data_IF_608214570623
#
_entry.id   IF_608214570623
#
_cell.length_a   1.000
_cell.length_b   1.000
_cell.length_c   1.000
_cell.angle_alpha   90.00
_cell.angle_beta   90.00
_cell.angle_gamma   90.00
#
_symmetry.space_group_name_H-M   'P 1'
#
loop_
_entity.id
_entity.type
_entity.pdbx_description
1 polymer ?
#
# COMPACT_ATOMS: atom_id res chain seq x y z
N UNK A 1 -5.58 24.32 36.62
CA UNK A 1 -4.87 24.84 35.64
C UNK A 1 -4.73 23.96 34.57
N UNK A 2 -3.94 22.39 34.66
CA UNK A 2 -3.48 21.36 33.77
C UNK A 2 -4.61 20.51 33.22
N UNK A 3 -5.98 20.93 33.30
CA UNK A 3 -6.79 20.53 32.13
C UNK A 3 -7.02 21.18 31.53
N UNK A 4 -6.77 22.44 31.38
CA UNK A 4 -7.37 23.60 30.03
C UNK A 4 -6.81 23.46 29.23
N UNK A 5 -5.18 23.32 29.62
CA UNK A 5 -4.02 22.83 28.65
C UNK A 5 -4.32 21.84 27.56
N UNK A 6 -4.66 20.30 28.57
CA UNK A 6 -5.07 19.57 27.55
C UNK A 6 -6.40 19.79 26.25
N UNK A 7 -7.46 20.40 26.93
CA UNK A 7 -8.17 20.62 26.10
C UNK A 7 -8.14 21.64 25.10
N UNK A 8 -7.26 22.43 25.51
CA UNK A 8 -6.60 23.46 24.11
C UNK A 8 -6.11 22.67 23.23
N UNK A 9 -5.11 21.42 23.01
CA UNK A 9 -4.17 20.45 22.86
C UNK A 9 -5.17 19.69 22.00
N UNK A 10 -6.11 19.24 22.47
CA UNK A 10 -7.41 18.23 21.70
C UNK A 10 -8.17 18.89 20.51
N UNK A 11 -8.60 20.15 21.16
CA UNK A 11 -8.85 21.22 20.21
C UNK A 11 -8.41 21.79 19.26
N UNK A 12 -6.68 21.88 19.61
CA UNK A 12 -5.51 21.99 17.94
C UNK A 12 -5.66 20.70 17.48
N UNK A 13 -5.46 19.31 17.68
CA UNK A 13 -5.24 18.26 17.28
C UNK A 13 -6.59 18.16 16.73
N UNK A 14 -7.87 18.01 16.63
CA UNK A 14 -9.16 17.88 15.79
C UNK A 14 -9.00 19.10 14.80
N UNK A 15 -8.92 20.06 15.08
CA UNK A 15 -8.83 21.42 14.16
C UNK A 15 -7.79 21.42 12.89
N UNK A 16 -6.73 20.58 13.63
CA UNK A 16 -5.67 19.97 12.61
C UNK A 16 -5.77 19.58 11.56
N UNK A 17 -6.21 18.14 12.01
CA UNK A 17 -6.42 16.97 11.51
C UNK A 17 -7.86 17.25 10.48
N UNK A 18 -8.92 18.01 10.70
CA UNK A 18 -10.08 18.56 9.94
C UNK A 18 -9.62 18.85 8.93
N UNK A 19 -8.42 20.43 9.34
CA UNK A 19 -7.94 21.27 8.35
C UNK A 19 -7.46 20.76 7.15
N UNK A 20 -6.71 19.53 7.33
CA UNK A 20 -5.29 19.10 6.24
C UNK A 20 -6.21 17.94 5.18
N UNK A 21 -7.38 17.68 5.69
CA UNK A 21 -7.97 16.79 4.72
C UNK A 21 -9.02 18.08 3.73
N UNK A 22 -9.03 18.84 4.41
CA UNK A 22 -9.80 20.26 2.95
C UNK A 22 -8.96 20.84 2.41
N UNK A 23 -7.51 20.77 2.84
CA UNK A 23 -7.30 21.89 1.84
C UNK A 23 -6.35 20.76 0.64
N UNK A 24 -6.51 19.13 0.70
CA UNK A 24 -6.29 18.70 -0.95
C UNK A 24 -6.67 18.15 -1.78
N UNK A 25 -7.91 18.58 -1.53
CA UNK A 25 -8.81 18.45 -2.75
C UNK A 25 -8.87 19.38 -4.00
N UNK A 26 -7.45 19.91 -4.07
CA UNK A 26 -7.29 21.69 -4.69
C UNK A 26 -6.13 21.47 -5.90
N UNK A 27 -5.02 20.16 -5.99
CA UNK A 27 -4.51 19.89 -6.98
C UNK A 27 -5.28 18.85 -8.17
N UNK A 28 -5.51 19.69 -8.54
CA UNK A 28 -5.28 18.86 -10.89
C UNK A 28 -4.54 18.09 -10.70
N UNK A 29 -5.13 17.01 -10.69
CA UNK A 29 -4.77 15.59 -11.47
C UNK A 29 -4.50 15.90 -12.97
N UNK A 30 -3.26 15.81 -13.34
CA UNK A 30 -3.02 16.04 -14.88
C UNK A 30 -2.52 14.70 -15.36
N UNK A 31 -4.06 14.17 -16.00
CA UNK A 31 -3.69 12.87 -17.03
C UNK A 31 -3.13 12.56 -17.29
N UNK A 32 -1.98 12.18 -16.73
CA UNK A 32 -0.96 10.91 -17.35
C UNK A 32 -1.26 9.98 -18.52
N UNK A 33 -2.41 9.40 -18.60
CA UNK A 33 -2.93 8.08 -19.04
C UNK A 33 -3.13 8.47 -20.45
N UNK A 34 -3.26 9.95 -20.48
CA UNK A 34 -3.33 10.29 -22.06
C UNK A 34 -2.12 10.54 -22.74
N UNK A 35 -1.17 10.39 -22.36
CA UNK A 35 0.15 10.59 -22.86
C UNK A 35 0.60 9.63 -23.65
N UNK A 36 0.55 8.28 -22.61
CA UNK A 36 0.84 6.90 -23.25
C UNK A 36 -0.03 6.52 -24.36
N UNK A 37 -1.08 7.03 -24.52
CA UNK A 37 -2.38 6.23 -25.48
C UNK A 37 -1.77 6.74 -26.77
N UNK A 38 -1.39 8.04 -27.29
CA UNK A 38 -0.66 8.86 -28.42
C UNK A 38 0.41 8.35 -28.68
N UNK A 39 1.75 8.17 -28.12
CA UNK A 39 2.81 7.44 -28.50
C UNK A 39 2.73 6.14 -29.37
N UNK A 40 2.02 5.52 -29.24
CA UNK A 40 2.02 4.00 -29.63
C UNK A 40 0.48 3.62 -30.68
N UNK A 41 0.87 4.54 -31.67
CA UNK A 41 0.07 4.09 -33.06
C UNK A 41 1.08 3.78 -33.68
N UNK A 42 1.29 2.65 -34.45
CA UNK A 42 2.17 1.84 -35.55
C UNK A 42 1.55 2.42 -36.53
N UNK A 43 2.36 2.93 -37.69
CA UNK A 43 1.88 2.38 -38.82
C UNK A 43 1.99 1.65 -39.55
N UNK A 44 0.48 0.97 -40.10
CA UNK A 44 0.28 -0.13 -41.35
C UNK A 44 1.43 -0.80 -41.50
N UNK A 45 0.93 -2.16 -41.58
CA UNK A 45 1.44 -3.44 -42.06
C UNK A 45 0.08 -4.08 -42.76
N UNK A 46 0.20 -3.82 -43.70
CA UNK A 46 -0.77 -4.79 -44.80
C UNK A 46 -0.20 -4.50 -46.32
N UNK A 47 0.36 -5.30 -47.11
CA UNK A 47 0.52 -5.91 -47.88
C UNK A 47 1.63 -6.35 -48.61
N UNK A 48 2.54 -7.24 -48.67
CA UNK A 48 3.33 -7.52 -50.09
C UNK A 48 3.36 -9.33 -49.34
N UNK A 49 2.04 -9.94 -50.12
CA UNK A 49 2.89 -11.34 -50.37
C UNK A 49 3.69 -11.41 -51.87
N UNK A 50 4.70 -12.39 -51.60
CA UNK A 50 4.77 -12.87 -53.34
C UNK A 50 6.18 -12.40 -53.84
N UNK A 51 7.24 -12.70 -53.59
CA UNK A 51 8.26 -13.01 -55.18
C UNK A 51 9.34 -13.97 -54.31
N UNK A 52 9.34 -15.44 -55.34
CA UNK A 52 10.41 -16.14 -55.59
C UNK A 52 11.94 -16.02 -54.94
N UNK A 53 12.23 -16.89 -54.91
CA UNK A 53 14.09 -17.96 -54.47
C UNK A 53 14.73 -17.23 -55.57
N UNK A 54 15.65 -16.67 -55.45
CA UNK A 54 16.66 -15.95 -56.09
C UNK A 54 17.82 -16.24 -55.34
N UNK A 55 18.66 -17.31 -55.70
CA UNK A 55 20.01 -17.48 -55.06
C UNK A 55 20.98 -16.35 -56.16
N UNK A 56 22.02 -15.60 -55.13
CA UNK A 56 23.32 -15.31 -55.79
C UNK A 56 23.88 -15.04 -54.67
N UNK A 57 25.02 -15.86 -54.33
CA UNK A 57 26.68 -15.76 -54.54
C UNK A 57 27.22 -14.04 -54.26
N UNK A 58 28.04 -14.53 -53.55
CA UNK A 58 29.54 -13.57 -53.73
C UNK A 58 29.29 -12.08 -53.99
N UNK A 59 29.77 -11.40 -53.00
CA UNK A 59 31.05 -10.25 -52.65
C UNK A 59 31.04 -9.40 -51.45
N UNK A 60 31.76 -9.15 -50.42
CA UNK A 60 32.33 -8.36 -49.65
C UNK A 60 32.42 -6.76 -49.98
N UNK A 61 31.35 -6.10 -50.31
CA UNK A 61 31.63 -4.39 -50.87
C UNK A 61 32.91 -4.06 -50.03
N UNK A 62 33.81 -3.94 -50.43
CA UNK A 62 34.88 -2.41 -49.99
C UNK A 62 34.03 -1.61 -49.68
N UNK A 63 33.97 -0.66 -48.92
CA UNK A 63 33.53 0.71 -48.94
C UNK A 63 34.64 1.83 -48.99
N UNK A 64 34.86 1.46 -50.37
CA UNK A 64 35.53 2.61 -51.19
C UNK A 64 35.23 4.07 -50.26
N UNK A 65 36.54 4.36 -49.85
CA UNK A 65 35.85 6.00 -49.85
C UNK A 65 35.79 6.93 -50.98
N UNK A 66 34.10 7.40 -50.84
CA UNK A 66 33.51 9.12 -51.69
C UNK A 66 34.63 9.86 -50.82
N UNK A 67 35.69 10.08 -51.79
CA UNK A 67 36.28 11.58 -51.57
C UNK A 67 35.03 12.64 -52.64
N UNK A 68 33.97 12.99 -51.77
CA UNK A 68 33.70 14.26 -52.84
C UNK A 68 34.51 15.48 -52.00
N UNK A 69 35.40 15.87 -52.32
CA UNK A 69 35.36 16.98 -54.09
C UNK A 69 33.71 17.75 -53.86
N UNK A 70 33.92 18.24 -52.84
CA UNK A 70 33.14 19.75 -53.06
C UNK A 70 34.01 20.81 -53.51
N UNK A 71 34.30 21.02 -54.86
CA UNK A 71 35.26 21.58 -55.94
C UNK A 71 34.83 23.20 -55.21
N UNK A 72 36.07 24.04 -54.60
CA UNK A 72 36.18 25.36 -54.17
C UNK A 72 35.98 26.06 -56.05
N UNK A 73 34.91 26.92 -55.68
CA UNK A 73 35.20 27.94 -56.77
C UNK A 73 36.02 28.50 -56.81
N UNK A 74 37.37 28.02 -58.09
CA UNK A 74 38.30 28.89 -58.66
C UNK A 74 37.70 30.28 -59.31
N UNK A 75 37.95 31.22 -59.42
CA UNK A 75 37.79 32.62 -59.61
C UNK A 75 38.16 32.15 -60.94
N UNK A 76 37.85 32.25 -62.43
CA UNK A 76 38.55 32.07 -63.27
C UNK A 76 38.90 33.69 -63.51
N UNK A 77 40.81 32.98 -63.77
CA UNK A 77 41.55 34.49 -64.56
C UNK A 77 41.32 34.39 -65.38
N UNK A 78 40.31 34.85 -66.14
CA UNK A 78 39.73 34.88 -67.84
C UNK A 78 40.90 36.12 -68.07
N UNK A 79 41.74 35.52 -68.92
CA UNK A 79 42.96 36.28 -69.37
C UNK A 79 42.56 36.77 -70.62
N UNK A 80 41.21 37.97 -70.84
CA UNK A 80 40.89 38.68 -72.03
C UNK A 80 41.83 39.58 -72.40
N UNK A 81 43.01 39.12 -73.61
CA UNK A 81 43.61 40.31 -74.46
C UNK A 81 43.01 41.27 -75.39
N UNK A 82 42.69 42.30 -74.74
CA UNK A 82 42.54 44.01 -75.32
C UNK A 82 43.64 44.28 -75.89
N UNK A 83 44.63 43.59 -76.90
CA UNK A 83 45.38 44.42 -78.37
C UNK A 83 44.81 45.85 -78.58
N UNK A 84 45.16 46.94 -78.39
CA UNK A 84 45.52 48.43 -78.95
C UNK A 84 47.03 47.85 -80.09
N UNK A 85 46.28 47.90 -80.81
CA UNK A 85 47.16 48.73 -82.07
C UNK A 85 47.44 50.54 -82.48
N UNK A 86 48.48 50.75 -82.60
CA UNK A 86 49.16 52.18 -83.40
C UNK A 86 48.56 52.91 -83.03
N UNK A 87 49.63 54.14 -83.07
CA UNK A 87 49.59 55.59 -84.03
C UNK A 87 49.62 56.83 -82.68
N UNK A 88 51.03 57.36 -83.04
CA UNK A 88 51.46 58.38 -83.40
C UNK A 88 52.16 58.97 -82.20
N UNK A 89 53.66 59.25 -82.84
CA UNK A 89 54.36 60.55 -81.77
C UNK A 89 54.21 61.93 -81.78
N UNK A 90 54.43 61.95 -80.62
CA UNK A 90 55.05 63.59 -81.03
C UNK A 90 56.60 63.62 -80.56
N UNK A 91 57.78 63.94 -81.34
CA UNK A 91 58.90 64.42 -81.21
C UNK A 91 58.95 66.00 -79.77
N UNK A 92 59.85 65.50 -78.42
CA UNK A 92 59.83 67.11 -78.04
C UNK A 92 60.62 66.81 -77.09
N UNK A 93 61.88 67.50 -76.63
CA UNK A 93 62.21 68.47 -75.67
C UNK A 93 62.81 67.29 -73.88
N UNK A 94 64.17 66.98 -74.64
CA UNK A 94 65.49 66.89 -73.77
C UNK A 94 65.22 67.83 -72.65
N UNK A 95 64.06 67.83 -71.33
CA UNK A 95 64.73 68.55 -70.49
C UNK A 95 65.39 67.84 -68.91
N UNK A 96 66.39 68.94 -69.00
CA UNK A 96 67.30 68.50 -67.91
C UNK A 96 66.98 67.79 -66.82
N UNK A 97 66.81 66.38 -66.65
CA UNK A 97 66.53 65.72 -65.16
C UNK A 97 67.31 65.77 -64.41
N UNK A 98 66.68 66.71 -63.61
CA UNK A 98 67.17 66.88 -61.73
C UNK A 98 67.01 65.57 -61.18
N UNK A 99 68.21 65.02 -61.05
CA UNK A 99 68.90 63.50 -60.23
C UNK A 99 68.33 63.70 -58.90
N UNK A 100 67.31 64.03 -58.21
CA UNK A 100 66.72 64.35 -57.26
C UNK A 100 65.15 64.20 -57.65
N UNK A 101 64.76 63.67 -58.69
CA UNK A 101 63.16 63.47 -59.11
C UNK A 101 62.97 61.64 -58.80
N UNK A 102 64.19 61.02 -60.12
CA UNK A 102 63.99 59.39 -59.72
C UNK A 102 64.34 59.18 -58.51
N UNK A 103 65.18 59.57 -58.04
CA UNK A 103 65.17 59.05 -56.62
C UNK A 103 64.42 58.96 -55.58
N UNK A 104 63.51 59.91 -55.52
CA UNK A 104 62.41 60.34 -54.78
C UNK A 104 61.14 59.35 -55.22
N UNK A 105 61.22 59.19 -56.81
CA UNK A 105 59.93 58.24 -57.36
C UNK A 105 60.64 56.96 -56.89
N UNK A 106 61.88 56.48 -57.09
CA UNK A 106 62.11 55.26 -56.91
C UNK A 106 62.52 54.64 -55.10
N UNK A 107 62.34 55.70 -54.59
CA UNK A 107 62.08 55.86 -52.79
C UNK A 107 60.68 55.24 -52.31
N UNK A 108 59.92 56.33 -53.01
CA UNK A 108 58.26 55.82 -53.23
C UNK A 108 57.52 54.45 -53.47
N UNK A 109 58.09 53.98 -54.48
CA UNK A 109 57.86 52.82 -55.28
C UNK A 109 58.05 51.77 -54.09
N UNK A 110 59.54 51.97 -53.40
CA UNK A 110 59.95 50.83 -52.50
C UNK A 110 58.50 51.05 -51.59
N UNK A 111 58.62 52.00 -51.23
CA UNK A 111 57.90 52.48 -50.15
C UNK A 111 56.59 51.63 -49.84
N UNK A 112 55.65 52.18 -50.79
CA UNK A 112 54.66 51.34 -51.74
C UNK A 112 54.49 49.70 -51.38
N UNK A 113 56.54 48.82 -52.37
CA UNK A 113 56.37 47.78 -52.25
C UNK A 113 56.49 46.98 -50.61
N UNK A 114 57.05 47.82 -49.61
CA UNK A 114 56.75 47.33 -48.22
C UNK A 114 55.64 47.52 -47.84
N UNK A 115 54.76 48.69 -48.11
CA UNK A 115 53.43 48.85 -47.86
C UNK A 115 52.55 47.34 -48.54
N UNK A 116 52.86 47.16 -49.56
CA UNK A 116 51.89 45.87 -50.27
C UNK A 116 52.06 44.67 -49.52
N UNK A 117 53.71 44.56 -49.17
CA UNK A 117 53.92 43.47 -48.74
C UNK A 117 53.71 43.27 -47.08
N UNK A 118 53.68 44.31 -46.50
CA UNK A 118 52.80 44.39 -44.78
C UNK A 118 51.47 44.11 -45.30
N UNK A 119 50.76 44.14 -46.10
CA UNK A 119 49.20 43.97 -46.06
C UNK A 119 49.46 42.13 -46.86
N UNK A 120 49.79 41.75 -47.37
CA UNK A 120 49.87 40.17 -48.02
C UNK A 120 50.60 39.51 -46.74
N UNK A 121 51.76 40.04 -45.69
CA UNK A 121 51.72 39.53 -45.08
C UNK A 121 50.76 39.02 -43.66
N UNK A 122 49.53 40.32 -43.31
CA UNK A 122 48.91 40.42 -42.28
C UNK A 122 47.81 39.03 -43.04
N UNK A 123 47.72 39.70 -44.06
CA UNK A 123 46.43 38.56 -45.23
C UNK A 123 46.68 36.98 -45.02
N UNK A 124 48.10 36.99 -45.01
CA UNK A 124 48.53 34.98 -44.95
C UNK A 124 48.75 35.07 -43.37
N UNK A 125 48.69 35.91 -42.54
CA UNK A 125 48.67 35.73 -40.76
C UNK A 125 47.14 35.37 -40.91
N UNK A 126 46.41 36.24 -41.13
CA UNK A 126 45.08 36.10 -40.84
C UNK A 126 43.96 34.44 -41.56
N UNK A 127 45.08 34.01 -43.08
CA UNK A 127 44.13 33.09 -43.65
C UNK A 127 45.16 32.03 -42.57
N UNK A 128 45.98 32.05 -42.56
CA UNK A 128 46.60 30.94 -41.33
C UNK A 128 46.35 30.62 -40.01
N UNK A 129 45.67 31.54 -39.17
CA UNK A 129 45.03 31.34 -38.01
C UNK A 129 43.63 31.22 -38.51
N UNK A 130 43.05 31.58 -39.39
CA UNK A 130 41.63 30.43 -39.89
C UNK A 130 41.55 29.41 -40.26
N UNK A 131 43.07 29.09 -41.02
CA UNK A 131 42.98 27.00 -40.80
C UNK A 131 43.22 26.40 -39.74
N UNK A 132 44.01 27.33 -38.64
CA UNK A 132 44.16 27.03 -37.55
C UNK A 132 42.98 26.42 -36.79
N UNK A 133 42.36 27.58 -37.13
CA UNK A 133 41.04 27.15 -36.35
C UNK A 133 40.08 25.80 -36.49
N UNK A 134 39.95 25.90 -38.33
CA UNK A 134 38.89 25.56 -38.67
C UNK A 134 39.70 23.73 -38.41
N UNK A 135 40.79 23.26 -38.20
CA UNK A 135 41.85 22.20 -38.01
C UNK A 135 41.46 21.68 -36.40
N UNK A 136 41.30 23.08 -35.80
CA UNK A 136 40.83 22.86 -33.77
C UNK A 136 39.10 22.31 -34.38
N UNK A 137 38.59 22.97 -34.81
CA UNK A 137 37.20 22.70 -35.01
C UNK A 137 37.38 20.93 -35.64
N UNK A 138 37.63 20.72 -36.84
CA UNK A 138 37.81 19.16 -37.13
C UNK A 138 38.06 18.38 -36.37
N UNK A 139 39.63 18.73 -35.54
CA UNK A 139 39.74 17.68 -34.09
C UNK A 139 38.92 17.56 -33.27
N UNK A 140 37.90 19.14 -32.99
CA UNK A 140 36.76 18.43 -31.93
C UNK A 140 35.68 17.91 -32.19
N UNK A 141 35.69 17.80 -33.78
CA UNK A 141 34.34 17.02 -34.16
C UNK A 141 34.86 15.42 -34.30
N UNK A 142 35.87 15.18 -34.92
CA UNK A 142 36.62 14.27 -34.43
C UNK A 142 36.49 13.26 -33.13
N UNK A 143 36.64 14.24 -32.08
CA UNK A 143 36.84 13.64 -30.87
C UNK A 143 35.27 12.92 -30.18
N UNK A 144 34.20 14.15 -30.51
CA UNK A 144 33.04 13.71 -30.32
C UNK A 144 32.79 12.59 -30.86
N UNK A 145 32.77 12.53 -32.06
CA UNK A 145 32.67 11.30 -33.18
C UNK A 145 32.89 10.23 -32.76
N UNK A 146 34.31 10.11 -32.47
CA UNK A 146 34.70 9.13 -31.62
C UNK A 146 33.67 8.55 -30.37
N UNK A 147 33.73 9.60 -28.73
CA UNK A 147 32.92 9.63 -28.30
C UNK A 147 31.43 9.25 -28.37
N UNK A 148 30.94 9.37 -29.11
CA UNK A 148 29.38 8.65 -29.36
C UNK A 148 29.63 7.19 -30.05
N UNK A 149 30.59 6.91 -30.48
CA UNK A 149 31.07 5.76 -31.42
C UNK A 149 31.18 4.34 -30.12
N UNK A 150 31.93 4.97 -28.78
CA UNK A 150 32.10 4.57 -27.56
C UNK A 150 31.22 4.29 -26.86
N UNK A 151 30.24 5.37 -26.50
CA UNK A 151 28.93 5.22 -26.02
C UNK A 151 27.85 3.88 -27.14
N UNK A 152 27.72 4.06 -28.09
CA UNK A 152 27.00 3.05 -29.11
C UNK A 152 27.22 1.40 -28.67
N UNK A 153 28.49 1.97 -28.63
CA UNK A 153 29.29 0.04 -28.35
C UNK A 153 28.91 -0.52 -26.84
N UNK A 154 29.14 0.70 -25.90
CA UNK A 154 28.83 0.13 -24.60
C UNK A 154 27.24 0.17 -24.51
N UNK A 155 26.42 1.10 -25.15
CA UNK A 155 25.00 0.21 -25.58
C UNK A 155 24.70 -0.80 -26.03
N UNK A 156 25.64 -1.20 -26.33
CA UNK A 156 25.31 -2.86 -27.66
C UNK A 156 25.82 -3.55 -26.97
N UNK A 157 26.63 -3.80 -25.96
CA UNK A 157 27.49 -4.31 -24.93
C UNK A 157 26.21 -4.51 -23.78
N UNK A 158 25.50 -3.83 -23.14
CA UNK A 158 24.72 -3.69 -22.14
C UNK A 158 23.23 -4.57 -22.72
N UNK A 159 22.82 -4.04 -23.93
CA UNK A 159 21.54 -4.72 -24.73
C UNK A 159 21.99 -6.53 -25.01
N UNK A 160 23.13 -6.83 -25.43
CA UNK A 160 23.07 -7.99 -25.53
C UNK A 160 23.52 -9.00 -23.96
N UNK A 161 24.26 -8.34 -22.76
CA UNK A 161 24.36 -9.14 -21.38
C UNK A 161 22.63 -8.98 -21.09
N UNK A 162 21.93 -8.07 -21.26
CA UNK A 162 20.80 -7.86 -20.60
C UNK A 162 19.80 -9.14 -21.24
N UNK A 163 19.69 -9.18 -22.42
CA UNK A 163 19.42 -10.16 -24.05
C UNK A 163 19.87 -11.70 -23.32
N UNK A 164 21.02 -11.99 -23.11
CA UNK A 164 22.06 -13.00 -22.58
C UNK A 164 21.23 -13.45 -21.19
N UNK A 165 20.94 -12.43 -19.89
CA UNK A 165 19.94 -12.43 -18.61
C UNK A 165 19.17 -12.90 -18.57
N UNK A 166 18.00 -12.34 -19.70
CA UNK A 166 16.63 -12.54 -19.82
C UNK A 166 16.33 -14.32 -20.49
N UNK A 167 17.71 -14.28 -21.04
CA UNK A 167 17.46 -16.06 -22.22
C UNK A 167 18.07 -16.80 -20.96
N UNK A 168 18.63 -16.60 -19.65
CA UNK A 168 18.98 -17.64 -19.25
C UNK A 168 17.53 -17.12 -17.74
N UNK A 169 17.36 -16.66 -17.35
CA UNK A 169 15.93 -16.56 -16.59
C UNK A 169 14.94 -17.53 -17.07
N UNK A 170 14.34 -17.09 -18.72
CA UNK A 170 13.44 -17.74 -19.29
C UNK A 170 13.21 -19.37 -18.91
N UNK A 171 14.13 -20.57 -18.34
CA UNK A 171 14.23 -21.78 -17.97
C UNK A 171 13.51 -21.70 -16.40
N UNK A 172 13.77 -21.13 -16.06
CA UNK A 172 13.88 -20.84 -14.04
C UNK A 172 11.83 -20.50 -14.47
N UNK A 173 11.65 -19.83 -15.35
CA UNK A 173 10.03 -19.10 -15.28
C UNK A 173 9.42 -19.98 -15.40
N UNK A 174 10.04 -20.85 -16.32
CA UNK A 174 8.86 -22.28 -17.56
C UNK A 174 9.30 -23.48 -16.06
N UNK A 175 9.45 -23.55 -15.59
CA UNK A 175 9.47 -24.61 -14.30
C UNK A 175 9.04 -24.30 -13.09
N UNK A 176 8.41 -23.04 -13.04
CA UNK A 176 7.91 -22.44 -12.04
C UNK A 176 6.10 -22.30 -12.76
N UNK A 177 6.17 -22.25 -13.63
CA UNK A 177 5.30 -22.48 -14.23
C UNK A 177 4.60 -23.97 -14.53
N UNK A 178 5.45 -24.67 -14.89
CA UNK A 178 4.99 -26.16 -14.63
C UNK A 178 4.47 -26.68 -13.28
N UNK A 179 5.99 -26.13 -12.05
CA UNK A 179 5.00 -26.44 -10.70
C UNK A 179 3.76 -25.96 -10.43
N UNK A 180 3.24 -24.21 -10.85
CA UNK A 180 2.13 -23.75 -10.36
C UNK A 180 1.54 -24.83 -10.90
N UNK A 181 0.94 -25.07 -12.08
CA UNK A 181 0.06 -26.05 -13.21
C UNK A 181 -0.02 -27.04 -12.18
N UNK A 182 1.10 -27.92 -11.74
CA UNK A 182 0.56 -29.06 -10.41
C UNK A 182 0.40 -28.98 -9.52
N UNK A 183 0.34 -27.99 -8.81
CA UNK A 183 -0.57 -27.10 -7.97
C UNK A 183 -1.27 -27.39 -8.15
N UNK A 184 -1.89 -26.50 -8.77
CA UNK A 184 -3.22 -26.41 -9.41
C UNK A 184 -3.92 -27.66 -9.63
N UNK A 185 -3.60 -28.58 -10.00
CA UNK A 185 -4.23 -29.75 -10.50
C UNK A 185 -4.25 -30.45 -8.88
N UNK A 186 -3.63 -30.63 -7.93
CA UNK A 186 -3.66 -31.20 -6.59
C UNK A 186 -4.58 -30.17 -5.84
N UNK A 187 -4.62 -29.18 -6.15
CA UNK A 187 -5.88 -28.21 -5.73
C UNK A 187 -7.21 -28.58 -6.03
N UNK A 188 -7.52 -28.72 -7.31
CA UNK A 188 -8.67 -29.24 -7.64
C UNK A 188 -8.92 -30.84 -7.96
N UNK A 189 -8.20 -31.85 -7.37
CA UNK A 189 -8.46 -32.74 -6.73
C UNK A 189 -8.73 -32.95 -5.24
N UNK A 190 -8.01 -32.22 -4.58
CA UNK A 190 -8.61 -31.49 -3.05
C UNK A 190 -10.13 -31.00 -2.51
N UNK A 191 -10.07 -30.40 -3.94
CA UNK A 191 -11.92 -29.42 -4.17
C UNK A 191 -12.72 -30.45 -4.27
N UNK A 192 -12.44 -31.75 -5.31
CA UNK A 192 -12.78 -32.37 -5.51
C UNK A 192 -13.86 -33.51 -3.93
N UNK A 193 -12.26 -33.93 -3.50
CA UNK A 193 -12.67 -34.21 -2.36
C UNK A 193 -13.64 -34.02 -1.20
N UNK A 194 -13.40 -32.49 -0.91
CA UNK A 194 -14.22 -31.88 0.08
C UNK A 194 -15.53 -31.62 -0.26
N UNK A 195 -15.69 -31.43 -1.61
CA UNK A 195 -16.99 -31.78 -2.28
C UNK A 195 -17.49 -33.02 -1.59
N UNK A 196 -16.73 -34.19 -2.00
CA UNK A 196 -17.68 -35.66 -2.08
C UNK A 196 -17.71 -35.43 -0.13
N UNK A 197 -17.05 -35.40 0.62
CA UNK A 197 -17.15 -35.18 1.80
C UNK A 197 -18.29 -34.30 2.35
N UNK A 198 -18.33 -33.44 1.85
CA UNK A 198 -19.70 -32.47 2.34
C UNK A 198 -20.98 -33.05 1.83
N UNK A 199 -21.08 -33.76 0.91
CA UNK A 199 -22.32 -34.40 -0.04
C UNK A 199 -22.29 -35.43 1.29
N UNK A 200 -21.47 -36.62 1.50
CA UNK A 200 -21.90 -37.41 3.19
C UNK A 200 -22.27 -36.80 4.42
N UNK A 201 -21.67 -35.54 4.54
CA UNK A 201 -22.11 -34.67 5.63
C UNK A 201 -23.44 -34.72 5.59
N UNK A 202 -23.74 -33.75 4.17
CA UNK A 202 -25.40 -33.74 4.65
C UNK A 202 -26.33 -34.90 4.20
N UNK A 203 -25.71 -36.10 3.62
CA UNK A 203 -26.46 -37.38 3.91
C UNK A 203 -26.76 -38.13 5.62
N UNK A 204 -25.65 -37.75 5.83
CA UNK A 204 -25.59 -38.24 7.35
C UNK A 204 -26.57 -36.99 8.06
N UNK A 205 -26.70 -35.47 7.55
CA UNK A 205 -27.34 -34.67 8.81
C UNK A 205 -28.64 -34.73 8.12
N UNK A 206 -29.25 -35.15 6.57
CA UNK A 206 -30.66 -35.63 6.52
C UNK A 206 -30.96 -36.85 7.43
N UNK A 207 -29.93 -37.84 7.28
CA UNK A 207 -30.22 -39.39 8.21
C UNK A 207 -30.73 -39.23 9.74
N UNK A 208 -29.90 -37.79 10.21
CA UNK A 208 -30.03 -37.84 11.85
C UNK A 208 -31.14 -36.52 11.80
N UNK A 209 -31.93 -35.89 10.77
CA UNK A 209 -32.77 -34.89 10.84
C UNK A 209 -34.23 -36.35 10.96
N UNK A 210 -33.96 -37.09 10.16
CA UNK A 210 -35.35 -38.18 9.95
C UNK A 210 -35.72 -39.14 11.04
N UNK A 211 -34.09 -39.24 11.37
CA UNK A 211 -34.41 -39.87 13.11
C UNK A 211 -34.62 -39.39 14.01
N UNK A 212 -34.32 -37.73 14.01
CA UNK A 212 -34.63 -37.18 15.51
C UNK A 212 -36.64 -37.39 14.82
N UNK A 213 -37.05 -36.69 13.84
CA UNK A 213 -38.34 -37.05 13.09
C UNK A 213 -39.02 -38.24 13.58
N UNK A 214 -38.31 -39.40 13.46
CA UNK A 214 -38.75 -40.88 13.69
C UNK A 214 -39.03 -40.98 15.55
N UNK A 215 -37.77 -39.99 15.87
CA UNK A 215 -38.07 -40.34 17.92
C UNK A 215 -39.01 -39.17 17.62
N UNK A 216 -40.44 -39.95 17.33
CA UNK A 216 -41.44 -39.35 18.36
C UNK A 216 -41.86 -38.59 19.70
N UNK A 217 -41.17 -37.87 20.14
CA UNK A 217 -40.54 -37.35 21.80
C UNK A 217 -42.08 -37.49 22.06
N UNK A 218 -42.66 -37.32 21.85
CA UNK A 218 -44.37 -37.44 22.18
C UNK A 218 -45.11 -38.83 22.35
N UNK A 219 -44.38 -39.90 21.86
CA UNK A 219 -45.03 -41.67 22.07
C UNK A 219 -43.88 -41.96 22.86
N UNK A 220 -42.26 -41.29 23.23
CA UNK A 220 -41.65 -41.46 24.21
C UNK A 220 -41.77 -40.62 25.81
N UNK A 221 -42.32 -39.73 25.67
CA UNK A 221 -42.91 -38.74 26.44
C UNK A 221 -44.27 -38.99 27.19
N UNK A 222 -45.23 -39.97 26.49
CA UNK A 222 -46.32 -39.99 26.71
C UNK A 222 -46.12 -41.94 27.09
N UNK A 223 -45.74 -42.22 26.83
CA UNK A 223 -45.32 -43.93 27.09
C UNK A 223 -43.87 -44.21 28.86
N UNK A 224 -43.72 -43.14 28.98
CA UNK A 224 -42.83 -42.64 30.15
C UNK A 224 -43.75 -42.22 31.26
N UNK A 225 -44.19 -43.11 31.73
CA UNK A 225 -45.46 -43.13 33.04
C UNK A 225 -44.67 -42.35 34.23
N UNK A 226 -43.29 -42.57 34.42
CA UNK A 226 -42.90 -42.19 35.63
C UNK A 226 -41.73 -41.32 35.74
N UNK A 227 -42.13 -39.94 34.78
CA UNK A 227 -41.45 -38.92 34.99
C UNK A 227 -42.30 -37.85 35.19
N UNK A 228 -41.59 -37.04 36.45
CA UNK A 228 -42.13 -36.40 37.12
C UNK A 228 -42.73 -35.13 36.52
N UNK A 229 -43.87 -34.49 36.51
CA UNK A 229 -44.17 -33.38 35.87
C UNK A 229 -43.73 -32.14 35.68
N UNK A 230 -43.02 -31.99 36.74
CA UNK A 230 -41.84 -31.06 36.28
C UNK A 230 -40.64 -30.91 35.43
N UNK A 231 -40.35 -32.14 35.39
CA UNK A 231 -39.34 -32.64 33.90
C UNK A 231 -40.25 -32.98 33.06
N UNK A 232 -40.90 -32.71 32.73
CA UNK A 232 -41.86 -33.27 31.70
C UNK A 232 -42.38 -31.08 31.10
N UNK A 233 -42.60 -30.60 32.19
CA UNK A 233 -42.55 -28.65 32.05
C UNK A 233 -41.23 -28.55 31.31
N UNK A 234 -40.11 -29.06 32.02
CA UNK A 234 -38.69 -28.52 31.39
C UNK A 234 -38.46 -28.80 30.02
N UNK A 235 -39.18 -30.32 29.85
CA UNK A 235 -38.50 -30.96 28.64
C UNK A 235 -39.42 -29.82 27.40
N UNK A 236 -40.67 -29.78 27.97
CA UNK A 236 -41.97 -29.11 26.80
C UNK A 236 -41.38 -27.72 26.57
N UNK A 237 -40.63 -27.03 27.72
CA UNK A 237 -39.83 -25.60 27.85
C UNK A 237 -38.66 -25.91 26.86
N UNK A 238 -37.72 -26.37 26.87
CA UNK A 238 -36.83 -26.43 26.38
C UNK A 238 -36.64 -26.88 24.73
N UNK A 239 -38.27 -27.89 24.67
CA UNK A 239 -38.41 -27.85 23.12
C UNK A 239 -38.68 -26.68 22.84
N UNK A 240 -39.67 -25.91 23.41
CA UNK A 240 -39.99 -24.62 22.70
C UNK A 240 -39.66 -23.41 22.71
N UNK A 241 -38.52 -23.54 23.40
CA UNK A 241 -37.15 -22.41 23.15
C UNK A 241 -36.16 -22.93 21.69
N UNK A 242 -36.23 -24.38 21.97
CA UNK A 242 -35.16 -24.74 20.34
C UNK A 242 -36.03 -25.00 19.51
N UNK A 243 -37.17 -24.61 18.73
CA UNK A 243 -38.25 -25.14 18.11
C UNK A 243 -37.60 -23.61 17.14
N UNK A 244 -38.15 -22.49 18.00
CA UNK A 244 -37.17 -21.46 16.77
C UNK A 244 -35.58 -21.69 16.22
N UNK A 245 -34.63 -22.25 16.86
CA UNK A 245 -33.59 -22.72 16.48
C UNK A 245 -33.83 -23.68 15.48
N UNK A 246 -34.49 -24.80 15.77
CA UNK A 246 -34.28 -25.69 14.69
C UNK A 246 -35.37 -25.38 13.58
N UNK A 247 -36.26 -24.60 13.49
CA UNK A 247 -36.90 -23.95 12.36
C UNK A 247 -35.65 -23.16 11.06
N UNK A 248 -35.07 -21.93 11.93
CA UNK A 248 -33.93 -21.75 11.39
C UNK A 248 -32.78 -22.24 10.83
N UNK A 249 -32.78 -23.21 11.85
CA UNK A 249 -31.96 -24.01 11.02
C UNK A 249 -32.15 -24.84 9.78
N UNK A 250 -33.29 -25.05 9.32
CA UNK A 250 -34.12 -25.70 8.33
C UNK A 250 -33.92 -24.52 7.25
N UNK A 251 -33.89 -22.84 7.67
CA UNK A 251 -34.12 -22.01 6.62
C UNK A 251 -32.75 -21.84 6.23
N UNK A 252 -31.73 -22.15 7.19
CA UNK A 252 -30.29 -21.96 6.38
C UNK A 252 -30.26 -23.22 5.71
N UNK A 253 -30.40 -24.38 5.91
CA UNK A 253 -30.67 -25.91 4.63
C UNK A 253 -30.84 -25.13 3.35
N UNK A 254 -32.43 -23.92 3.36
CA UNK A 254 -32.54 -23.48 2.17
C UNK A 254 -32.07 -22.64 1.13
N UNK A 255 -30.86 -22.14 2.44
CA UNK A 255 -30.47 -21.23 2.01
C UNK A 255 -29.00 -21.65 1.53
N UNK A 256 -28.52 -22.51 1.92
CA UNK A 256 -27.41 -23.36 1.59
C UNK A 256 -27.26 -24.23 0.00
N UNK A 257 -28.87 -24.54 -0.10
CA UNK A 257 -28.75 -25.72 -1.06
C UNK A 257 -28.91 -25.08 -2.44
N UNK A 258 -28.97 -23.18 -2.47
CA UNK A 258 -28.47 -22.16 -3.11
C UNK A 258 -27.42 -21.96 -3.46
N UNK A 259 -26.44 -22.29 -4.96
CA UNK A 259 -25.37 -22.08 -4.92
C UNK A 259 -24.76 -20.40 -5.05
N UNK A 260 -25.32 -19.17 -4.63
CA UNK A 260 -24.84 -18.31 -4.13
C UNK A 260 -24.47 -18.08 -2.82
N UNK A 261 -22.98 -17.89 -2.51
CA UNK A 261 -21.73 -17.54 -1.38
C UNK A 261 -22.73 -15.77 -0.78
N UNK A 262 -23.59 -15.50 -1.85
CA UNK A 262 -23.94 -13.73 -1.17
C UNK A 262 -24.97 -14.08 -0.31
N UNK A 263 -25.14 -15.10 0.53
CA UNK A 263 -26.75 -15.47 1.54
C UNK A 263 -25.60 -15.45 2.97
N UNK A 264 -24.64 -16.49 3.20
CA UNK A 264 -23.72 -16.49 4.26
C UNK A 264 -23.20 -15.05 4.45
N UNK A 265 -22.62 -14.65 3.56
CA UNK A 265 -21.90 -13.20 3.55
C UNK A 265 -23.19 -11.79 4.37
N UNK A 266 -23.90 -12.11 4.45
CA UNK A 266 -25.22 -10.55 4.81
C UNK A 266 -25.50 -11.27 6.00
N UNK A 267 -25.20 -12.59 6.84
CA UNK A 267 -25.09 -12.48 8.06
C UNK A 267 -23.95 -12.69 8.87
N UNK A 268 -23.20 -12.96 8.38
CA UNK A 268 -21.78 -12.52 8.90
C UNK A 268 -21.54 -11.38 9.17
N UNK A 269 -22.27 -10.47 7.80
CA UNK A 269 -21.63 -9.32 7.71
C UNK A 269 -22.80 -8.09 8.81
N UNK A 270 -24.13 -9.15 9.26
CA UNK A 270 -24.94 -8.63 10.66
C UNK A 270 -24.47 -9.29 11.64
N UNK A 271 -23.79 -9.82 11.75
CA UNK A 271 -23.25 -9.92 13.16
C UNK A 271 -21.85 -9.69 13.36
N UNK A 272 -21.02 -9.49 12.37
CA UNK A 272 -19.89 -8.17 12.33
C UNK A 272 -20.08 -6.86 12.72
N UNK A 273 -21.42 -6.43 11.92
CA UNK A 273 -22.25 -4.93 11.85
C UNK A 273 -22.35 -4.48 13.64
N UNK A 274 -23.30 -5.78 13.88
CA UNK A 274 -23.76 -6.19 15.06
C UNK A 274 -22.13 -5.79 16.51
N UNK A 275 -21.11 -6.52 15.96
CA UNK A 275 -20.01 -6.49 17.43
C UNK A 275 -19.36 -5.27 16.77
N UNK A 276 -19.41 -4.74 15.76
CA UNK A 276 -18.67 -3.18 15.57
C UNK A 276 -19.32 -2.19 16.30
N UNK A 277 -20.39 -2.21 16.38
CA UNK A 277 -21.34 -1.05 16.48
C UNK A 277 -21.93 -1.42 17.72
N UNK A 278 -22.23 -2.71 18.29
CA UNK A 278 -23.34 -2.48 19.56
C UNK A 278 -21.91 -2.63 20.61
N UNK A 279 -20.87 -3.34 20.31
CA UNK A 279 -20.12 -3.67 21.52
C UNK A 279 -19.02 -1.97 21.67
N UNK A 280 -18.90 -1.19 21.16
CA UNK A 280 -18.49 -0.37 21.46
C UNK A 280 -19.52 0.77 21.89
N UNK A 281 -20.65 1.20 21.69
CA UNK A 281 -21.78 1.03 22.36
C UNK A 281 -21.95 1.10 23.78
N UNK A 282 -22.13 -0.39 23.95
CA UNK A 282 -22.00 -0.80 25.24
C UNK A 282 -21.11 -0.61 26.39
N UNK A 283 -20.19 -0.46 26.13
CA UNK A 283 -18.50 -0.11 26.43
C UNK A 283 -18.31 1.38 26.65
N UNK A 284 -18.95 2.64 25.92
CA UNK A 284 -19.27 3.64 26.24
C UNK A 284 -19.99 3.73 27.19
N UNK A 285 -21.42 2.99 26.81
CA UNK A 285 -22.56 3.33 28.15
C UNK A 285 -22.17 2.71 29.30
N UNK A 286 -21.07 1.62 29.33
CA UNK A 286 -20.47 1.20 30.47
C UNK A 286 -19.71 2.15 31.27
N UNK A 287 -18.58 2.89 30.72
CA UNK A 287 -18.31 3.82 31.29
C UNK A 287 -18.55 5.23 31.12
N UNK A 288 -19.60 5.53 31.10
CA UNK A 288 -20.94 6.70 30.86
C UNK A 288 -21.28 6.21 32.11
N UNK A 289 -21.95 5.49 32.49
CA UNK A 289 -22.77 4.55 33.44
C UNK A 289 -21.44 4.72 34.92
N UNK A 290 -20.34 4.36 34.50
CA UNK A 290 -19.30 4.34 35.82
C UNK A 290 -19.40 5.66 36.25
N UNK A 291 -18.76 6.68 35.24
CA UNK A 291 -18.76 8.42 35.53
C UNK A 291 -19.71 8.68 36.41
N UNK A 292 -20.69 8.58 36.22
CA UNK A 292 -22.27 8.86 36.71
C UNK A 292 -22.20 8.53 37.72
N UNK A 293 -22.01 6.85 38.29
CA UNK A 293 -22.20 6.61 39.52
C UNK A 293 -20.99 6.34 40.02
N UNK A 294 -20.21 7.84 40.43
CA UNK A 294 -19.13 7.26 41.31
C UNK A 294 -19.06 6.74 42.83
N UNK A 295 -18.35 5.94 42.79
CA UNK A 295 -17.77 5.21 44.12
C UNK A 295 -19.12 3.72 43.66
N UNK A 296 -18.77 2.56 43.66
CA UNK A 296 -18.00 1.43 44.84
C UNK A 296 -17.26 0.24 43.68
N UNK A 297 -15.68 -0.01 43.55
CA UNK A 297 -15.30 -0.38 43.29
C UNK A 297 -14.66 -1.22 41.80
N UNK A 298 -15.27 -0.07 40.78
CA UNK A 298 -14.16 -0.80 39.40
C UNK A 298 -12.98 0.44 38.97
N UNK A 299 -12.16 -0.03 39.61
CA UNK A 299 -10.88 0.95 39.68
C UNK A 299 -10.83 0.79 37.67
N UNK A 300 -9.84 2.30 37.40
CA UNK A 300 -9.11 2.58 36.22
C UNK A 300 -8.66 1.54 35.61
N UNK A 301 -8.29 0.71 36.39
CA UNK A 301 -7.53 -0.53 35.88
C UNK A 301 -7.96 -1.32 34.85
N UNK A 302 -9.50 -1.61 35.48
CA UNK A 302 -10.56 -2.75 34.88
C UNK A 302 -11.02 -1.97 33.94
N UNK A 303 -11.45 -0.42 33.69
CA UNK A 303 -11.32 0.50 32.40
C UNK A 303 -10.77 -0.14 31.22
N UNK A 304 -9.62 0.22 31.73
CA UNK A 304 -8.47 -0.20 30.80
C UNK A 304 -8.01 -1.23 30.26
N UNK A 305 -8.55 -2.43 31.11
CA UNK A 305 -8.56 -3.60 30.48
C UNK A 305 -9.26 -4.34 29.68
N UNK A 306 -10.93 -3.96 30.01
CA UNK A 306 -11.63 -4.14 29.34
C UNK A 306 -11.82 -2.91 27.75
N UNK A 307 -11.38 -2.21 27.83
CA UNK A 307 -10.96 -1.31 26.35
C UNK A 307 -10.13 -2.08 26.22
N UNK A 308 -8.40 -2.41 26.11
CA UNK A 308 -7.85 -3.23 26.29
C UNK A 308 -7.86 -4.18 25.52
N UNK A 309 -8.73 -5.23 26.54
CA UNK A 309 -9.31 -6.71 25.72
C UNK A 309 -10.84 -6.17 24.23
N UNK A 310 -11.43 -5.26 24.46
CA UNK A 310 -12.03 -4.53 23.62
C UNK A 310 -11.46 -5.01 21.94
N UNK A 311 -10.10 -3.93 21.70
CA UNK A 311 -9.48 -3.93 20.93
C UNK A 311 -8.91 -4.90 20.32
N UNK A 312 -8.20 -5.90 20.51
CA UNK A 312 -7.68 -7.44 21.06
C UNK A 312 -8.69 -8.24 20.37
N UNK A 313 -10.15 -8.13 21.01
CA UNK A 313 -10.90 -9.07 20.41
C UNK A 313 -11.67 -8.70 19.01
N UNK A 314 -11.53 -7.52 18.80
CA UNK A 314 -11.76 -6.53 17.46
C UNK A 314 -10.95 -6.89 16.21
N UNK A 315 -9.33 -6.97 16.54
CA UNK A 315 -8.48 -6.82 15.87
C UNK A 315 -7.91 -8.54 15.79
N UNK A 316 -8.74 -9.29 16.24
CA UNK A 316 -8.84 -10.54 15.89
C UNK A 316 -9.67 -10.89 15.27
N UNK A 317 -10.84 -10.37 15.61
CA UNK A 317 -12.33 -10.38 14.39
C UNK A 317 -11.85 -10.26 13.05
N UNK A 318 -11.42 -8.85 13.01
CA UNK A 318 -10.80 -8.27 11.46
C UNK A 318 -9.94 -9.13 10.84
N UNK A 319 -8.94 -9.64 11.60
CA UNK A 319 -8.10 -10.78 11.45
C UNK A 319 -8.42 -12.02 10.58
N UNK A 320 -9.24 -12.59 11.45
CA UNK A 320 -9.98 -13.98 10.69
C UNK A 320 -11.01 -13.53 10.04
N UNK A 321 -12.19 -12.74 10.03
CA UNK A 321 -12.78 -11.92 8.54
C UNK A 321 -12.13 -11.86 7.06
N UNK A 322 -10.91 -11.20 7.05
CA UNK A 322 -9.95 -11.05 6.26
C UNK A 322 -9.12 -12.14 5.57
N UNK A 323 -8.60 -13.22 6.45
CA UNK A 323 -8.49 -14.45 6.44
C UNK A 323 -9.30 -15.27 5.32
N UNK A 324 -11.09 -15.10 6.07
CA UNK A 324 -11.78 -15.70 5.49
C UNK A 324 -12.15 -15.24 3.91
N UNK A 325 -12.24 -13.95 3.78
CA UNK A 325 -12.94 -13.22 2.65
C UNK A 325 -11.96 -13.34 1.92
N UNK A 326 -10.59 -12.88 1.90
CA UNK A 326 -9.36 -12.84 1.63
C UNK A 326 -9.27 -11.34 1.00
N UNK A 327 -10.46 -10.00 1.44
CA UNK A 327 -10.46 -9.02 1.24
C UNK A 327 -10.86 -8.20 2.86
N UNK A 328 -10.11 -6.92 2.47
CA UNK A 328 -10.20 -6.55 3.84
C UNK A 328 -11.60 -6.07 3.97
N UNK A 329 -12.01 -6.78 5.22
CA UNK A 329 -13.50 -6.09 6.17
C UNK A 329 -13.97 -5.04 5.91
N UNK A 330 -12.89 -3.88 6.57
CA UNK A 330 -13.12 -2.77 6.95
C UNK A 330 -13.65 -1.85 5.03
N UNK A 331 -12.91 -2.66 3.95
CA UNK A 331 -13.40 -2.14 2.74
C UNK A 331 -14.76 -2.82 2.62
N UNK A 332 -15.18 -4.06 2.97
CA UNK A 332 -16.14 -4.68 2.16
C UNK A 332 -17.58 -4.34 3.47
N UNK A 333 -17.25 -3.45 4.35
CA UNK A 333 -18.31 -2.69 5.13
C UNK A 333 -18.83 -1.73 4.67
N UNK A 334 -17.08 -0.75 4.15
CA UNK A 334 -17.59 0.52 3.57
C UNK A 334 -18.10 0.45 2.21
N UNK A 335 -17.68 -0.71 1.38
CA UNK A 335 -18.79 -0.72 -0.32
C UNK A 335 -20.34 -0.86 0.14
N UNK A 336 -20.54 -1.55 1.41
CA UNK A 336 -22.01 -1.79 1.88
C UNK A 336 -22.46 -0.69 2.34
N UNK A 337 -22.08 -0.63 3.42
CA UNK A 337 -22.80 0.80 4.21
C UNK A 337 -22.15 1.44 4.79
N UNK A 338 -21.82 2.90 4.33
CA UNK A 338 -21.00 3.72 4.09
C UNK A 338 -21.04 4.33 5.43
N UNK A 339 -22.06 4.66 5.48
CA UNK A 339 -22.40 5.80 7.02
C UNK A 339 -22.70 5.04 8.54
N UNK A 340 -22.57 3.54 8.14
CA UNK A 340 -22.52 2.91 9.27
C UNK A 340 -21.30 2.59 9.29
N UNK A 341 -19.99 2.97 8.37
CA UNK A 341 -18.76 2.62 8.70
C UNK A 341 -18.26 4.07 9.23
N UNK A 342 -18.59 5.08 8.34
CA UNK A 342 -17.99 6.59 9.17
C UNK A 342 -18.75 6.56 10.46
N UNK A 343 -19.61 6.41 11.16
CA UNK A 343 -20.25 5.73 12.54
C UNK A 343 -19.14 4.98 13.29
N UNK A 344 -18.86 3.90 12.86
CA UNK A 344 -18.02 3.20 13.37
C UNK A 344 -16.64 3.92 13.46
N UNK A 345 -15.90 4.13 12.48
CA UNK A 345 -14.52 5.10 12.55
C UNK A 345 -14.73 6.25 13.78
N UNK A 346 -15.40 7.04 13.58
CA UNK A 346 -15.80 8.16 14.58
C UNK A 346 -15.80 7.18 15.79
N UNK A 347 -17.20 6.21 16.18
CA UNK A 347 -16.90 5.87 17.58
C UNK A 347 -16.04 5.33 18.17
N UNK A 348 -15.18 4.55 17.51
CA UNK A 348 -14.27 4.14 17.82
C UNK A 348 -12.51 4.22 17.53
N UNK A 349 -12.35 5.80 17.22
CA UNK A 349 -11.96 6.96 16.96
C UNK A 349 -11.65 7.55 18.55
N UNK A 350 -13.39 7.79 19.12
CA UNK A 350 -13.64 8.36 20.13
C UNK A 350 -12.80 7.64 21.15
N UNK A 351 -13.34 6.27 21.38
CA UNK A 351 -13.48 5.55 22.21
C UNK A 351 -11.75 5.23 22.45
N UNK A 352 -11.18 5.29 21.34
CA UNK A 352 -9.40 5.15 21.72
C UNK A 352 -8.52 6.29 22.36
N UNK A 353 -9.34 7.27 21.89
CA UNK A 353 -9.06 8.65 22.80
C UNK A 353 -9.18 8.90 23.99
N UNK A 354 -10.47 7.92 24.65
CA UNK A 354 -10.45 8.06 26.06
C UNK A 354 -10.06 7.27 26.77
N UNK A 355 -10.08 5.84 26.05
CA UNK A 355 -8.95 4.86 26.33
C UNK A 355 -7.48 5.59 26.94
N UNK A 356 -7.11 5.90 25.54
CA UNK A 356 -5.83 7.08 26.06
C UNK A 356 -5.60 8.08 27.12
N UNK A 357 -6.54 8.79 27.18
CA UNK A 357 -6.50 9.31 28.35
C UNK A 357 -6.66 8.73 29.24
N UNK A 358 -7.54 7.75 29.66
CA UNK A 358 -7.45 7.27 31.10
C UNK A 358 -6.20 6.52 31.20
N UNK A 359 -5.31 5.78 30.62
CA UNK A 359 -4.35 5.71 30.25
C UNK A 359 -2.95 6.66 30.50
N UNK A 360 -3.09 7.75 30.26
CA UNK A 360 -2.14 8.75 30.36
C UNK A 360 -2.51 8.91 32.00
N UNK A 361 -3.62 8.96 32.21
CA UNK A 361 -4.54 9.11 33.83
C UNK A 361 -3.85 8.22 35.05
N UNK A 362 -4.04 7.13 34.77
CA UNK A 362 -3.21 5.88 34.98
C UNK A 362 -2.16 5.90 35.67
N UNK A 363 -1.44 6.47 34.40
CA UNK A 363 0.37 6.70 34.20
C UNK A 363 0.77 7.50 34.92
N UNK A 364 -0.05 8.95 35.44
CA UNK A 364 0.06 10.17 36.21
C UNK A 364 -0.55 9.82 37.44
N UNK A 365 -0.91 8.60 38.04
CA UNK A 365 -1.39 8.40 39.21
C UNK A 365 -0.19 7.51 39.80
N UNK A 366 0.23 6.62 39.09
CA UNK A 366 0.92 5.41 39.72
C UNK A 366 2.24 5.81 39.85
N UNK A 367 3.24 5.29 40.57
CA UNK A 367 4.39 5.15 41.03
C UNK A 367 5.08 4.41 39.13
N UNK A 368 5.85 5.83 38.87
CA UNK A 368 6.81 5.19 37.39
C UNK A 368 7.34 3.96 37.31
N UNK A 369 6.52 3.16 36.78
CA UNK A 369 7.39 1.83 36.58
C UNK A 369 7.50 2.08 35.15
N UNK A 370 8.84 1.61 34.61
CA UNK A 370 8.60 0.64 33.28
C UNK A 370 7.63 0.46 32.35
N UNK A 371 6.32 -0.51 32.89
CA UNK A 371 5.42 -0.70 32.08
C UNK A 371 4.32 0.15 31.55
N UNK A 372 4.04 1.15 32.25
CA UNK A 372 2.74 2.07 32.15
C UNK A 372 3.23 3.01 30.78
N UNK A 373 4.49 3.09 30.90
CA UNK A 373 4.92 3.97 29.67
C UNK A 373 4.82 3.33 28.68
N UNK A 374 5.67 2.43 28.27
CA UNK A 374 5.18 1.28 27.31
C UNK A 374 4.49 0.96 26.73
N UNK A 375 3.05 0.80 27.36
CA UNK A 375 1.59 0.22 27.30
C UNK A 375 1.14 1.72 26.58
N UNK A 376 1.19 2.82 27.15
CA UNK A 376 1.09 3.95 26.82
C UNK A 376 1.55 4.58 25.27
N UNK A 377 2.50 3.97 25.47
CA UNK A 377 3.61 4.36 23.33
C UNK A 377 2.61 4.03 22.61
N UNK A 378 2.62 2.04 23.24
CA UNK A 378 2.44 1.25 22.42
C UNK A 378 0.63 1.36 21.95
N UNK A 379 -0.24 1.84 22.61
CA UNK A 379 -1.83 2.51 22.60
C UNK A 379 -1.58 3.55 21.62
N UNK A 380 -0.69 4.58 21.77
CA UNK A 380 -0.67 5.80 20.80
C UNK A 380 0.04 5.56 19.48
N UNK A 381 1.15 4.48 19.21
CA UNK A 381 1.36 3.76 18.45
C UNK A 381 0.41 3.36 17.68
N UNK A 382 -0.39 2.41 17.98
CA UNK A 382 -1.48 1.48 17.37
C UNK A 382 -2.57 2.43 16.78
N UNK A 383 -2.96 3.19 17.46
CA UNK A 383 -4.29 4.23 17.25
C UNK A 383 -3.42 4.93 15.82
N UNK A 384 -2.73 5.77 16.11
CA UNK A 384 -2.06 6.60 14.84
C UNK A 384 -1.94 5.85 13.89
N UNK A 385 -1.28 4.53 13.46
CA UNK A 385 -0.84 3.67 12.48
C UNK A 385 -2.58 3.59 12.07
N UNK A 386 -3.93 3.25 12.79
CA UNK A 386 -4.95 2.65 12.72
C UNK A 386 -5.76 3.75 11.75
N UNK A 387 -5.56 5.38 12.48
CA UNK A 387 -6.30 6.29 11.74
C UNK A 387 -5.19 6.85 10.66
N UNK A 388 -4.26 6.85 10.88
CA UNK A 388 -3.46 7.26 9.36
C UNK A 388 -3.51 6.11 8.56
N UNK A 389 -3.73 5.21 8.98
CA UNK A 389 -3.62 4.00 7.68
C UNK A 389 -5.58 3.33 7.10
N UNK A 390 -6.18 4.27 7.55
CA UNK A 390 -7.23 4.27 7.04
C UNK A 390 -7.79 4.99 5.75
N UNK A 391 -7.50 6.32 5.46
CA UNK A 391 -7.65 6.46 4.61
C UNK A 391 -6.85 6.23 3.90
N UNK A 392 -5.89 5.87 3.91
CA UNK A 392 -4.70 5.79 2.38
C UNK A 392 -5.49 4.04 1.67
N UNK A 393 -5.81 2.85 2.71
CA UNK A 393 -6.37 2.46 2.82
C UNK A 393 -7.96 2.71 1.54
N UNK A 394 -8.16 3.31 2.05
CA UNK A 394 -9.97 3.60 1.03
C UNK A 394 -9.70 4.40 0.01
N UNK A 395 -8.27 4.93 -0.36
CA UNK A 395 -8.30 5.84 -1.81
C UNK A 395 -7.47 4.78 -2.49
N UNK A 396 -6.74 3.19 -2.11
CA UNK A 396 -6.25 2.61 -3.36
C UNK A 396 -6.73 1.25 -2.80
N UNK A 397 -8.18 1.57 -4.24
CA UNK A 397 -9.16 0.50 -5.05
C UNK A 397 -7.87 -0.49 -5.27
N UNK A 398 -7.60 -1.67 -5.00
CA UNK A 398 -6.73 -2.44 -5.54
C UNK A 398 -5.47 -3.23 -4.25
N UNK A 399 -5.59 -2.30 -3.03
CA UNK A 399 -4.50 -2.34 -1.46
C UNK A 399 -4.32 -4.06 -1.74
N UNK A 400 -3.19 -4.38 -1.50
CA UNK A 400 -3.15 -6.11 -1.20
C UNK A 400 -3.89 -6.57 -0.21
N UNK A 401 -4.80 -7.16 -0.11
CA UNK A 401 -5.07 -8.00 1.12
C UNK A 401 -3.83 -8.34 2.52
N UNK A 402 -2.89 -9.11 1.94
CA UNK A 402 -1.73 -9.07 2.62
C UNK A 402 -1.33 -7.92 3.65
N UNK A 403 -1.28 -6.57 2.91
CA UNK A 403 -1.00 -5.56 3.61
C UNK A 403 -1.50 -5.30 4.88
N UNK A 404 -2.84 -5.57 5.04
CA UNK A 404 -4.24 -5.11 5.88
C UNK A 404 -3.67 -6.09 6.85
N UNK A 405 -3.92 -7.74 6.34
CA UNK A 405 -3.77 -8.99 7.01
C UNK A 405 -2.88 -8.45 8.33
N UNK A 406 -1.23 -8.33 7.63
CA UNK A 406 0.16 -7.88 8.73
C UNK A 406 -0.59 -7.02 9.31
N UNK A 407 -1.25 -5.95 8.85
CA UNK A 407 -1.48 -4.99 10.08
C UNK A 407 -2.44 -5.24 11.54
N UNK A 408 -3.63 -6.17 10.92
CA UNK A 408 -4.39 -6.45 12.10
C UNK A 408 -4.12 -7.78 12.46
N UNK A 409 -2.68 -8.89 12.06
CA UNK A 409 -1.96 -9.75 13.08
C UNK A 409 -0.87 -9.02 13.81
N UNK A 410 -0.46 -7.86 13.87
CA UNK A 410 0.38 -7.21 14.38
C UNK A 410 -0.23 -6.43 15.62
N UNK A 411 -1.45 -5.33 15.32
CA UNK A 411 -2.39 -5.07 16.35
C UNK A 411 -2.72 -6.09 17.49
N UNK A 412 -3.39 -7.19 16.77
CA UNK A 412 -3.58 -8.22 17.78
C UNK A 412 -2.52 -8.85 18.69
N UNK A 413 -1.32 -9.18 18.10
CA UNK A 413 -0.35 -9.76 18.68
C UNK A 413 -0.29 -8.82 19.75
N UNK A 414 -0.15 -7.04 19.74
CA UNK A 414 0.72 -6.00 20.74
C UNK A 414 -0.66 -5.75 21.47
N UNK A 415 -1.96 -6.15 21.55
CA UNK A 415 -3.22 -5.90 22.40
C UNK A 415 -2.74 -7.45 23.28
N UNK A 416 -2.70 -8.54 22.57
CA UNK A 416 -2.67 -9.86 23.34
C UNK A 416 -1.55 -9.96 24.23
N UNK A 417 -0.13 -9.29 24.43
CA UNK A 417 0.81 -9.22 24.58
C UNK A 417 0.98 -8.14 25.73
N UNK A 418 0.06 -6.96 25.42
CA UNK A 418 -1.13 -5.66 26.69
C UNK A 418 -1.27 -6.64 27.67
N UNK A 419 -2.71 -7.50 27.30
CA UNK A 419 -3.30 -8.46 28.21
C UNK A 419 -2.46 -9.07 28.99
N UNK A 420 -1.23 -9.97 28.00
CA UNK A 420 -0.87 -11.07 29.40
C UNK A 420 0.16 -10.09 30.03
N UNK A 421 0.74 -9.34 29.60
CA UNK A 421 1.99 -8.27 30.72
C UNK A 421 1.02 -7.69 31.72
N UNK A 422 -0.29 -7.51 31.28
CA UNK A 422 -1.08 -6.68 32.66
C UNK A 422 -1.30 -7.93 33.61
N UNK A 423 -1.50 -9.10 32.96
CA UNK A 423 -1.90 -10.11 34.30
C UNK A 423 -1.17 -10.64 34.86
N UNK A 424 0.50 -11.01 34.18
CA UNK A 424 1.77 -10.89 35.30
C UNK A 424 2.11 -10.05 36.42
N UNK A 425 1.53 -9.01 35.93
CA UNK A 425 1.44 -8.04 37.20
C UNK A 425 0.52 -8.06 38.43
N UNK A 426 -0.65 -8.53 37.70
CA UNK A 426 -2.38 -8.88 38.78
C UNK A 426 -2.20 -10.20 38.79
N UNK A 427 -1.17 -10.98 39.51
CA UNK A 427 -1.36 -12.51 38.82
C UNK A 427 -2.54 -13.08 39.73
N UNK A 428 -2.92 -12.30 40.91
CA UNK A 428 -3.64 -13.40 41.82
C UNK A 428 -4.67 -12.31 42.61
N UNK A 429 -4.93 -10.64 42.14
CA UNK A 429 -5.57 -10.14 42.80
C UNK A 429 -6.93 -10.21 42.82
N UNK A 430 -7.55 -10.16 41.61
CA UNK A 430 -8.85 -10.62 40.83
C UNK A 430 -9.63 -11.66 41.89
N UNK A 431 -9.30 -12.61 41.08
CA UNK A 431 -9.92 -14.02 42.36
C UNK A 431 -9.63 -14.06 43.87
N UNK A 432 -8.61 -13.42 44.11
CA UNK A 432 -8.41 -13.91 45.48
C UNK A 432 -9.45 -12.71 46.40
N UNK A 433 -9.82 -11.38 45.74
CA UNK A 433 -10.12 -10.61 46.33
C UNK A 433 -12.05 -10.80 46.13
N UNK A 434 -12.17 -11.88 45.26
CA UNK A 434 -13.47 -11.94 45.11
C UNK A 434 -14.18 -12.90 45.73
N UNK A 435 -13.30 -14.41 45.57
CA UNK A 435 -12.72 -15.13 46.65
C UNK A 435 -13.49 -14.40 47.97
N UNK A 436 -12.60 -13.70 48.88
CA UNK A 436 -12.12 -13.20 50.00
C UNK A 436 -13.60 -12.27 50.14
N UNK A 437 -14.50 -11.62 49.16
CA UNK A 437 -15.60 -10.60 49.22
C UNK A 437 -16.36 -11.55 49.76
N UNK A 438 -16.94 -12.82 48.46
CA UNK A 438 -17.64 -14.11 48.74
C UNK A 438 -17.82 -14.76 50.04
N UNK A 439 -16.79 -14.77 50.64
CA UNK A 439 -15.81 -15.12 51.93
C UNK A 439 -16.91 -14.35 52.81
N UNK A 440 -16.38 -13.41 53.11
CA UNK A 440 -16.93 -12.29 53.92
C UNK A 440 -18.10 -11.99 53.86
N UNK A 441 -18.83 -11.81 52.75
CA UNK A 441 -20.62 -12.07 52.26
C UNK A 441 -21.19 -13.41 53.20
N UNK A 442 -20.42 -14.54 52.62
CA UNK A 442 -21.04 -15.58 53.99
C UNK A 442 -20.83 -15.62 55.34
N UNK A 443 -19.84 -15.02 55.19
CA UNK A 443 -19.34 -14.80 56.98
C UNK A 443 -20.34 -13.73 57.82
N UNK A 444 -21.02 -12.53 56.81
CA UNK A 444 -22.09 -11.35 57.53
C UNK A 444 -23.30 -12.53 57.67
N UNK A 445 -23.59 -13.29 56.23
CA UNK A 445 -25.15 -14.20 56.26
C UNK A 445 -24.99 -15.23 57.48
N UNK A 446 -23.76 -15.82 57.99
CA UNK A 446 -23.42 -16.50 59.63
C UNK A 446 -23.03 -15.51 60.30
N UNK A 447 -24.67 -14.87 60.55
CA UNK A 447 -24.25 -14.34 61.99
C UNK A 447 -23.48 -14.60 62.84
N UNK A 448 -23.13 -13.68 63.95
CA UNK A 448 -22.18 -14.12 64.78
C UNK A 448 -23.21 -15.15 65.74
N UNK A 449 -21.73 -16.24 65.68
CA UNK A 449 -22.72 -17.86 66.43
C UNK A 449 -23.19 -16.96 67.90
N UNK A 450 -24.61 -16.68 68.36
CA UNK A 450 -25.18 -16.16 69.97
C UNK A 450 -23.99 -17.08 70.56
N UNK A 451 -22.98 -17.22 71.37
CA UNK A 451 -23.17 -17.59 72.68
C UNK A 451 -24.18 -17.25 73.16
N UNK A 452 -25.33 -17.71 73.81
CA UNK A 452 -26.04 -18.04 74.43
C UNK A 452 -25.60 -17.83 76.12
N UNK A 453 -26.08 -17.23 76.89
CA UNK A 453 -24.89 -17.33 78.43
C UNK A 453 -24.91 -18.22 79.48
N UNK A 454 -25.83 -19.49 78.71
CA UNK A 454 -25.54 -20.66 79.27
C UNK A 454 -24.98 -22.06 78.93
N UNK A 455 -24.01 -22.00 78.07
CA UNK A 455 -23.15 -22.91 77.79
C UNK A 455 -23.90 -24.16 76.73
N UNK A 456 -24.66 -24.38 76.77
CA UNK A 456 -25.23 -25.89 76.15
C UNK A 456 -26.03 -24.98 74.38
N UNK A 457 -25.26 -25.85 73.62
CA UNK A 457 -25.51 -25.79 72.36
C UNK A 457 -26.76 -26.19 71.93
N UNK A 458 -27.35 -25.99 71.59
CA UNK A 458 -28.71 -26.25 70.73
C UNK A 458 -28.41 -26.49 69.15
N UNK A 459 -28.73 -28.07 68.75
CA UNK A 459 -28.79 -27.98 67.42
C UNK A 459 -29.50 -27.03 66.68
N UNK A 460 -29.33 -26.31 65.93
CA UNK A 460 -29.79 -25.61 64.68
C UNK A 460 -30.86 -26.21 63.19
N UNK A 461 -32.35 -26.72 64.16
CA UNK A 461 -32.70 -27.72 63.07
C UNK A 461 -32.93 -26.71 61.38
N UNK A 462 -32.86 -27.65 60.71
CA UNK A 462 -32.71 -27.40 59.44
C UNK A 462 -33.75 -26.89 59.12
N UNK A 463 -34.27 -26.67 58.28
CA UNK A 463 -35.39 -26.20 56.97
C UNK A 463 -35.05 -27.20 56.05
#
# INVERSE_FOLDING_TARGET
>A
MRFKICWIWFVIGVTWVGGVVVENEGAESVNSEKLVREVLISPDQDGLEGAELGQEEHRPAIIRRSSGSNDAAVPDVNNDGKVPTDGTAPVGEQKLAEPGKELRDSVNAKRDRLISLSHKKQEIAGTLEKMKERTRLQQKSLNTMLDLREQEQEVKRQYTENLQSVKSALPALTRNLDSLEAERRTAEVDLKHAQTRLEDLKDRLDNVEDGLKHLDLETWLSESASISPMMREAFKLTRDTMNPAIEGLSTIKQTMGGSNPSSLNSFMLAILLYLMVLFPIVLVLSVLFQVKRSLSNLTLDHVVMMGSGYFGVLSCLCTFATLLYWRDLLIVVHDKHPVGFDLFVVMQSFLFWAMTICQIRASLDGEWTSSPFLQCSGLITIGVYFILSLPAKLQHEGANPASALISYIMCSLLFLWLVIEKDKVMPYSFTKSFLNRRRRARMRQSGPAQMGKNGILKPKARP
#
